data_IF_595830484773
#
_entry.id   IF_595830484773
#
_cell.length_a   1.000
_cell.length_b   1.000
_cell.length_c   1.000
_cell.angle_alpha   90.00
_cell.angle_beta   90.00
_cell.angle_gamma   90.00
#
_symmetry.space_group_name_H-M   'P 1'
#
loop_
_entity.id
_entity.type
_entity.pdbx_description
1 polymer ?
#
# COMPACT_ATOMS: atom_id res chain seq x y z
N UNK A 1 -45.07 37.21 -6.56
CA UNK A 1 -44.13 36.60 -5.15
C UNK A 1 -44.61 35.26 -5.35
N UNK A 2 -45.24 34.40 -5.72
CA UNK A 2 -45.12 33.15 -5.79
C UNK A 2 -44.34 32.22 -7.29
N UNK A 3 -44.39 33.34 -8.10
CA UNK A 3 -43.71 32.59 -9.08
C UNK A 3 -41.72 33.00 -9.10
N UNK A 4 -41.51 34.03 -7.98
CA UNK A 4 -40.22 34.18 -8.00
C UNK A 4 -39.93 32.90 -6.81
N UNK A 5 -40.57 32.97 -5.93
CA UNK A 5 -40.34 31.89 -4.73
C UNK A 5 -40.05 30.40 -5.09
N UNK A 6 -40.59 30.19 -6.35
CA UNK A 6 -40.94 28.94 -6.94
C UNK A 6 -39.28 28.24 -7.90
N UNK A 7 -38.96 29.83 -8.55
CA UNK A 7 -37.68 29.56 -8.85
C UNK A 7 -36.50 29.71 -8.23
N UNK A 8 -36.65 29.94 -7.17
CA UNK A 8 -35.32 30.27 -6.20
C UNK A 8 -35.07 28.73 -5.31
N UNK A 9 -36.36 28.43 -5.05
CA UNK A 9 -36.47 26.93 -4.84
C UNK A 9 -35.65 25.73 -5.87
N UNK A 10 -36.75 26.09 -7.01
CA UNK A 10 -35.53 25.50 -8.46
C UNK A 10 -34.52 25.61 -8.13
N UNK A 11 -33.99 26.49 -7.83
CA UNK A 11 -32.69 27.00 -7.91
C UNK A 11 -31.71 26.18 -7.14
N UNK A 12 -32.38 26.33 -5.73
CA UNK A 12 -31.94 25.83 -4.48
C UNK A 12 -31.83 24.29 -4.53
N UNK A 13 -32.65 23.70 -4.59
CA UNK A 13 -33.01 22.25 -5.25
C UNK A 13 -31.72 21.60 -5.80
N UNK A 14 -31.58 22.21 -7.44
CA UNK A 14 -30.30 22.36 -8.30
C UNK A 14 -29.07 22.13 -7.44
N UNK A 15 -28.67 23.33 -6.97
CA UNK A 15 -27.67 23.68 -5.74
C UNK A 15 -27.22 22.34 -4.54
N UNK A 16 -28.37 21.92 -4.64
CA UNK A 16 -28.44 20.89 -3.29
C UNK A 16 -28.17 19.51 -3.76
N UNK A 17 -28.76 19.09 -5.10
CA UNK A 17 -28.09 18.00 -6.06
C UNK A 17 -27.03 17.83 -6.22
N UNK A 18 -26.57 19.39 -6.78
CA UNK A 18 -25.16 19.06 -6.99
C UNK A 18 -23.89 18.78 -6.30
N UNK A 19 -24.51 19.01 -4.28
CA UNK A 19 -23.49 19.24 -3.46
C UNK A 19 -23.73 17.82 -3.14
N UNK A 20 -24.82 17.35 -3.14
CA UNK A 20 -24.79 15.75 -2.55
C UNK A 20 -23.86 14.61 -3.91
N UNK A 21 -23.70 15.07 -4.76
CA UNK A 21 -23.26 14.27 -6.05
C UNK A 21 -22.07 14.86 -5.88
N UNK A 22 -21.42 16.00 -5.70
CA UNK A 22 -20.06 16.40 -5.44
C UNK A 22 -19.86 15.85 -3.84
N UNK A 23 -20.10 15.59 -2.82
CA UNK A 23 -20.01 14.68 -1.20
C UNK A 23 -19.90 13.34 -1.57
N UNK A 24 -20.92 12.96 -2.49
CA UNK A 24 -20.46 11.30 -2.57
C UNK A 24 -18.81 10.79 -3.34
N UNK A 25 -19.07 11.73 -4.31
CA UNK A 25 -17.89 11.94 -5.37
C UNK A 25 -16.67 12.02 -4.79
N UNK A 26 -16.69 12.94 -3.19
CA UNK A 26 -15.48 12.97 -2.43
C UNK A 26 -14.96 11.63 -1.55
N UNK A 27 -16.06 11.24 -1.18
CA UNK A 27 -16.27 10.17 -0.44
C UNK A 27 -15.29 8.99 -1.04
N UNK A 28 -15.97 8.63 -2.16
CA UNK A 28 -15.08 7.79 -3.16
C UNK A 28 -13.76 7.94 -3.28
N UNK A 29 -13.48 8.98 -3.65
CA UNK A 29 -11.85 9.26 -4.11
C UNK A 29 -11.26 8.86 -2.51
N UNK A 30 -11.95 9.36 -1.69
CA UNK A 30 -10.97 9.53 -0.35
C UNK A 30 -11.09 8.30 0.68
N UNK A 31 -12.25 6.94 0.45
CA UNK A 31 -12.03 5.92 0.84
C UNK A 31 -10.87 4.87 -0.43
N UNK A 32 -10.38 4.57 0.54
CA UNK A 32 -8.92 4.01 -0.30
C UNK A 32 -9.67 2.14 0.60
N UNK A 33 -10.50 1.90 1.61
CA UNK A 33 -10.78 0.76 1.72
C UNK A 33 -11.52 -0.06 0.62
N UNK A 34 -11.87 0.36 -0.46
CA UNK A 34 -12.55 -0.10 -1.64
C UNK A 34 -11.12 -0.73 -2.78
N UNK A 35 -10.20 0.25 -2.63
CA UNK A 35 -9.34 0.82 -3.54
C UNK A 35 -8.08 -1.06 -3.60
N UNK A 36 -8.37 -1.86 -4.58
CA UNK A 36 -7.93 -3.19 -4.81
C UNK A 36 -6.37 -2.86 -4.70
N UNK A 37 -5.68 -1.67 -5.07
CA UNK A 37 -4.12 -1.45 -5.14
C UNK A 37 -4.19 -1.05 -3.13
N UNK A 38 -4.87 -0.84 -2.73
CA UNK A 38 -4.51 -0.76 -1.36
C UNK A 38 -4.05 -2.34 -0.35
N UNK A 39 -5.78 -3.42 -0.80
CA UNK A 39 -5.26 -4.66 -0.93
C UNK A 39 -4.52 -5.16 -1.09
N UNK A 40 -3.93 -5.14 -2.27
CA UNK A 40 -2.33 -6.00 -2.91
C UNK A 40 -1.40 -5.27 -2.25
N UNK A 41 -1.05 -4.36 -2.08
CA UNK A 41 -0.13 -3.60 -1.51
C UNK A 41 0.14 -3.93 0.23
N UNK A 42 -0.78 -4.79 0.74
CA UNK A 42 -0.58 -5.42 2.08
C UNK A 42 -0.44 -6.64 2.30
N UNK A 43 -1.06 -7.58 1.15
CA UNK A 43 -1.28 -8.92 1.17
C UNK A 43 0.70 -9.35 0.17
N UNK A 44 1.27 -8.27 -0.23
CA UNK A 44 2.15 -8.44 -1.21
C UNK A 44 3.60 -7.70 0.08
N UNK A 45 3.17 -6.99 1.11
CA UNK A 45 3.66 -6.38 2.04
C UNK A 45 4.00 -7.91 3.16
N UNK A 46 2.60 -8.58 3.27
CA UNK A 46 2.94 -9.59 4.32
C UNK A 46 3.55 -10.72 3.59
N UNK A 47 3.21 -11.45 2.29
CA UNK A 47 4.40 -12.29 1.53
C UNK A 47 5.69 -11.59 1.31
N UNK A 48 6.10 -10.73 1.78
CA UNK A 48 7.11 -10.42 2.13
C UNK A 48 8.03 -10.43 3.58
N UNK A 49 6.99 -10.57 4.20
CA UNK A 49 7.77 -10.75 5.57
C UNK A 49 7.47 -12.42 5.69
N UNK A 50 6.47 -12.95 5.29
CA UNK A 50 6.42 -14.49 5.43
C UNK A 50 7.59 -15.22 4.13
N UNK A 51 8.09 -14.54 3.52
CA UNK A 51 9.32 -14.97 3.15
C UNK A 51 10.71 -14.83 3.66
N UNK A 52 10.87 -14.49 5.01
CA UNK A 52 11.90 -13.99 5.62
C UNK A 52 11.81 -15.37 6.55
N UNK A 53 13.87 -15.82 6.29
CA UNK A 53 13.92 -17.06 7.12
C UNK A 53 15.67 -16.90 7.62
N UNK A 54 15.30 -16.66 8.69
CA UNK A 54 16.90 -16.37 9.61
C UNK A 54 17.51 -17.77 8.87
N UNK A 55 17.22 -19.04 9.02
CA UNK A 55 18.27 -20.18 8.38
C UNK A 55 18.85 -19.49 7.23
N UNK A 56 18.09 -19.53 6.26
CA UNK A 56 19.04 -19.13 4.89
C UNK A 56 19.95 -17.77 5.23
N UNK A 57 19.57 -16.90 5.95
CA UNK A 57 20.30 -15.89 6.19
C UNK A 57 21.87 -15.91 6.93
N UNK A 58 22.04 -16.73 8.07
CA UNK A 58 22.63 -17.64 8.72
C UNK A 58 23.56 -18.81 7.42
N UNK A 59 23.16 -19.57 7.06
CA UNK A 59 23.66 -20.38 6.06
C UNK A 59 24.30 -19.06 4.89
N UNK A 60 24.14 -18.33 4.25
CA UNK A 60 24.45 -17.20 3.38
C UNK A 60 25.93 -16.65 4.30
N UNK A 61 25.31 -16.21 5.54
CA UNK A 61 26.59 -15.41 6.16
C UNK A 61 27.48 -16.67 6.33
N UNK A 62 27.60 -17.45 6.89
CA UNK A 62 28.85 -18.45 7.01
C UNK A 62 29.10 -19.02 6.37
N UNK A 63 29.11 -19.16 4.68
CA UNK A 63 29.28 -19.03 3.50
C UNK A 63 30.44 -18.06 3.18
N UNK A 64 29.56 -17.14 2.99
CA UNK A 64 30.79 -15.80 2.39
C UNK A 64 31.51 -15.17 3.57
N UNK A 65 31.09 -15.11 4.51
CA UNK A 65 32.04 -14.35 5.82
C UNK A 65 32.45 -15.24 7.22
N UNK A 66 31.76 -16.44 7.15
CA UNK A 66 31.84 -17.25 8.22
C UNK A 66 32.37 -18.51 8.27
N UNK A 67 32.56 -19.49 9.33
CA UNK A 67 33.28 -20.74 9.56
C UNK A 67 33.53 -21.20 8.27
N UNK A 68 32.59 -21.36 7.28
CA UNK A 68 32.93 -21.88 5.69
C UNK A 68 33.34 -21.17 4.89
N UNK A 69 34.18 -20.11 4.78
CA UNK A 69 34.94 -19.72 4.03
C UNK A 69 36.16 -20.67 3.78
N UNK A 70 36.46 -20.52 2.62
CA UNK A 70 37.96 -21.27 1.94
C UNK A 70 39.07 -20.38 2.64
N UNK A 71 39.78 -20.60 3.95
CA UNK A 71 40.79 -20.12 3.97
C UNK A 71 42.05 -21.16 3.52
N UNK A 72 43.18 -20.85 3.02
CA UNK A 72 44.33 -21.82 2.90
C UNK A 72 44.96 -22.00 4.36
N UNK A 73 44.78 -22.85 5.10
CA UNK A 73 45.76 -23.39 6.41
C UNK A 73 47.35 -22.97 5.55
N UNK A 74 47.85 -22.66 6.95
CA UNK A 74 49.41 -22.66 6.74
C UNK A 74 49.99 -24.11 6.09
N UNK A 75 50.98 -24.13 5.17
CA UNK A 75 51.75 -25.30 4.60
C UNK A 75 52.79 -25.05 4.50
N UNK A 76 53.96 -26.12 4.82
CA UNK A 76 55.60 -25.58 4.02
C UNK A 76 55.72 -24.97 2.84
N UNK A 77 56.29 -23.92 3.02
CA UNK A 77 56.57 -23.15 1.89
C UNK A 77 58.14 -23.93 1.27
N UNK A 78 58.03 -24.39 0.13
CA UNK A 78 59.85 -24.68 -0.76
C UNK A 78 60.44 -23.88 -0.78
#
# INVERSE_FOLDING_TARGET
MFKILGRADDFERKRLEHFKLMFTALHQVTSIENDTRHTEMLEKFQRAISKHNADSDIEFFNKNYGCETRTKWPDFED
#
